data_IF_454979597987
#
_entry.id   IF_454979597987
#
_cell.length_a   1.000
_cell.length_b   1.000
_cell.length_c   1.000
_cell.angle_alpha   90.00
_cell.angle_beta   90.00
_cell.angle_gamma   90.00
#
_symmetry.space_group_name_H-M   'P 1'
#
loop_
_entity.id
_entity.type
_entity.pdbx_description
1 polymer ?
#
# COMPACT_ATOMS: atom_id res chain seq x y z
N UNK A 1 13.36 12.40 7.26
CA UNK A 1 12.18 12.37 7.86
C UNK A 1 11.06 13.65 7.73
N UNK A 2 11.95 14.63 8.12
CA UNK A 2 11.38 16.01 8.65
C UNK A 2 10.11 16.25 7.08
N UNK A 3 10.66 16.61 6.26
CA UNK A 3 10.30 17.11 5.04
C UNK A 3 8.98 15.65 4.80
N UNK A 4 8.90 14.64 5.04
CA UNK A 4 7.95 13.55 5.22
C UNK A 4 6.74 14.05 6.17
N UNK A 5 7.57 14.45 7.08
CA UNK A 5 6.70 14.82 8.22
C UNK A 5 5.88 15.89 7.84
N UNK A 6 6.33 17.29 7.29
CA UNK A 6 5.77 18.48 6.94
C UNK A 6 5.16 18.13 5.74
N UNK A 7 5.23 17.53 4.81
CA UNK A 7 4.45 17.03 3.52
C UNK A 7 2.78 16.67 3.95
N UNK A 8 3.24 15.75 5.33
CA UNK A 8 1.67 14.53 5.48
C UNK A 8 1.04 14.88 6.95
N UNK A 9 1.43 15.52 7.73
CA UNK A 9 0.94 16.07 8.89
C UNK A 9 -0.31 16.40 8.97
N UNK A 10 -0.66 17.34 8.14
CA UNK A 10 -2.07 18.54 7.40
C UNK A 10 -3.46 17.23 7.66
N UNK A 11 -2.60 16.19 6.48
CA UNK A 11 -3.66 15.21 6.05
C UNK A 11 -3.58 14.25 7.10
N UNK A 12 -3.16 13.57 8.03
CA UNK A 12 -2.79 12.36 8.75
C UNK A 12 -4.43 11.60 9.07
N UNK A 13 -4.26 10.16 8.93
CA UNK A 13 -5.12 9.68 9.49
C UNK A 13 -4.85 8.79 9.96
N UNK A 14 -5.01 7.74 11.17
CA UNK A 14 -4.72 7.00 11.97
C UNK A 14 -5.00 5.72 10.59
N UNK A 15 -3.98 5.13 10.39
CA UNK A 15 -3.98 3.65 9.49
C UNK A 15 -4.56 2.74 10.10
N UNK A 16 -5.63 1.76 9.62
CA UNK A 16 -6.30 0.54 10.10
C UNK A 16 -5.10 -0.39 10.74
N UNK A 17 -3.61 -0.66 9.70
CA UNK A 17 -2.80 -1.25 9.96
C UNK A 17 -1.72 -0.84 9.42
N UNK A 18 -0.49 -1.41 10.29
CA UNK A 18 1.39 -0.78 9.45
C UNK A 18 1.65 -2.18 10.35
N UNK A 19 3.02 -2.22 8.89
CA UNK A 19 3.41 -3.32 8.95
C UNK A 19 2.69 -5.13 9.55
N UNK A 20 1.03 -5.25 8.48
CA UNK A 20 0.81 -6.21 8.96
C UNK A 20 1.05 -7.36 7.99
N UNK A 21 1.32 -9.00 8.68
CA UNK A 21 1.48 -10.17 8.15
C UNK A 21 0.20 -10.35 8.09
N UNK A 22 0.15 -11.16 6.31
CA UNK A 22 -1.17 -12.30 5.95
C UNK A 22 -0.15 -13.43 5.94
N UNK A 23 -1.37 -13.98 5.65
CA UNK A 23 -1.03 -15.79 5.01
C UNK A 23 -2.22 -15.97 3.83
N UNK A 24 -1.64 -15.97 2.72
CA UNK A 24 -2.85 -16.71 1.91
C UNK A 24 -2.49 -17.58 0.95
N UNK A 25 -3.40 -18.77 0.75
CA UNK A 25 -3.07 -19.56 -0.02
C UNK A 25 -3.93 -19.51 -0.77
N UNK A 26 -3.32 -20.11 -1.82
CA UNK A 26 -3.78 -19.79 -3.48
C UNK A 26 -3.11 -21.09 -4.23
N UNK A 27 -3.93 -22.23 -4.25
CA UNK A 27 -4.46 -23.45 -4.75
C UNK A 27 -3.27 -24.09 -4.43
N UNK A 28 -2.83 -23.98 -2.85
CA UNK A 28 -2.37 -24.93 -2.11
C UNK A 28 -0.78 -23.96 -2.41
N UNK A 29 -0.26 -23.14 -3.10
CA UNK A 29 1.13 -22.22 -2.76
C UNK A 29 0.37 -20.78 -1.62
N UNK A 30 1.34 -21.63 -0.85
CA UNK A 30 1.35 -20.32 0.79
C UNK A 30 2.01 -19.28 0.31
N UNK A 31 1.36 -18.14 0.00
CA UNK A 31 2.25 -16.90 0.21
C UNK A 31 1.97 -15.97 1.86
N UNK A 32 3.08 -15.66 1.77
CA UNK A 32 3.22 -14.60 3.21
C UNK A 32 3.86 -13.53 3.37
N UNK A 33 3.87 -12.51 3.95
CA UNK A 33 4.69 -11.35 3.90
C UNK A 33 4.03 -9.91 5.20
N UNK A 34 4.49 -8.80 4.59
CA UNK A 34 4.00 -7.59 5.52
C UNK A 34 3.19 -6.68 4.83
N UNK A 35 2.31 -5.67 4.43
CA UNK A 35 1.51 -5.10 4.27
C UNK A 35 1.61 -3.81 4.62
N UNK A 36 3.21 -2.68 4.46
CA UNK A 36 3.11 -2.08 5.02
C UNK A 36 2.24 -0.84 5.73
N UNK A 37 1.52 -0.39 5.17
CA UNK A 37 0.20 0.87 5.85
C UNK A 37 -1.01 0.47 5.11
N UNK A 38 -2.32 0.35 5.85
CA UNK A 38 -3.48 -0.03 5.20
C UNK A 38 -4.21 0.99 5.59
N UNK A 39 -5.01 1.76 5.17
CA UNK A 39 -5.79 3.31 5.41
C UNK A 39 -7.35 2.95 4.97
N UNK A 40 -8.08 3.48 5.46
CA UNK A 40 -9.84 3.60 5.18
C UNK A 40 -9.83 4.37 4.39
N UNK A 41 -10.57 4.69 3.44
CA UNK A 41 -11.28 5.96 2.35
C UNK A 41 -12.58 6.19 3.16
N UNK A 42 -12.86 7.25 2.74
CA UNK A 42 -13.96 7.91 3.19
C UNK A 42 -14.99 7.06 2.63
N UNK A 43 -14.72 7.16 0.84
CA UNK A 43 -15.39 6.09 0.27
C UNK A 43 -16.17 4.42 0.66
N UNK A 44 -15.17 4.29 1.97
CA UNK A 44 -15.56 3.10 3.00
C UNK A 44 -14.32 1.66 2.47
N UNK A 45 -13.83 1.98 0.91
CA UNK A 45 -12.79 1.21 0.72
C UNK A 45 -11.57 1.09 1.72
N UNK A 46 -10.49 0.16 0.82
CA UNK A 46 -9.58 0.27 1.71
C UNK A 46 -8.65 0.94 0.63
N UNK A 47 -7.27 1.52 1.34
CA UNK A 47 -5.99 2.05 0.39
C UNK A 47 -4.59 1.64 1.06
N UNK A 48 -3.86 1.14 0.37
CA UNK A 48 -2.46 -0.32 0.47
C UNK A 48 -1.58 1.67 0.22
N UNK A 49 -0.42 1.78 0.78
CA UNK A 49 0.84 2.50 1.17
C UNK A 49 1.95 1.41 1.02
N UNK A 50 2.67 1.40 0.16
CA UNK A 50 3.97 0.45 -0.01
C UNK A 50 4.94 1.67 0.15
N UNK A 51 6.23 1.77 1.00
CA UNK A 51 7.14 2.70 0.89
C UNK A 51 8.77 1.99 0.63
N UNK A 52 8.56 2.74 -0.61
CA UNK A 52 10.15 2.39 -1.64
C UNK A 52 11.44 3.51 -1.48
N UNK A 53 12.12 3.11 -1.35
CA UNK A 53 13.46 4.17 -1.47
C UNK A 53 14.48 3.93 -3.17
N UNK A 54 13.78 3.80 -3.81
CA UNK A 54 14.40 3.01 -5.21
C UNK A 54 15.22 4.79 -5.58
N UNK A 55 16.23 4.96 -6.69
CA UNK A 55 16.75 5.74 -7.28
C UNK A 55 15.84 7.10 -8.07
N UNK A 56 14.88 6.04 -9.02
CA UNK A 56 13.99 6.85 -10.09
C UNK A 56 12.30 6.32 -9.15
N UNK A 57 12.02 7.98 -10.09
CA UNK A 57 10.23 7.44 -9.50
C UNK A 57 9.65 6.67 -10.23
N UNK A 58 8.12 6.15 -9.48
CA UNK A 58 7.58 4.93 -10.09
C UNK A 58 6.96 6.14 -11.26
N UNK A 59 6.16 4.85 -12.19
CA UNK A 59 5.35 5.42 -13.43
C UNK A 59 4.23 4.87 -12.96
N UNK A 60 3.08 4.93 -13.68
CA UNK A 60 1.26 4.38 -14.20
C UNK A 60 2.22 2.82 -14.26
N UNK A 61 2.83 2.82 -15.12
CA UNK A 61 3.05 1.30 -15.84
C UNK A 61 3.71 0.74 -14.60
N UNK A 62 4.76 0.82 -13.88
CA UNK A 62 5.42 0.28 -12.57
C UNK A 62 4.27 -0.43 -12.03
N UNK A 63 2.92 0.51 -11.36
CA UNK A 63 2.22 -0.08 -10.71
C UNK A 63 1.21 -0.61 -10.53
N UNK A 64 0.77 -0.83 -12.29
CA UNK A 64 0.04 -1.20 -12.84
C UNK A 64 0.41 -2.91 -12.89
N UNK A 65 1.52 -3.35 -13.12
CA UNK A 65 2.28 -4.42 -13.48
C UNK A 65 3.08 -4.89 -11.81
N UNK A 66 3.20 -4.27 -10.86
CA UNK A 66 3.10 -4.44 -9.46
C UNK A 66 2.52 -5.75 -9.26
N UNK A 67 3.45 -7.14 -8.90
CA UNK A 67 2.96 -8.27 -8.21
C UNK A 67 3.03 -8.05 -6.77
N UNK A 68 3.74 -7.54 -6.06
CA UNK A 68 3.66 -7.31 -4.45
C UNK A 68 2.43 -6.70 -4.50
N UNK A 69 2.15 -5.56 -4.87
CA UNK A 69 0.86 -4.87 -4.55
C UNK A 69 -0.07 -5.69 -5.42
N UNK A 70 -0.37 -6.90 -6.38
CA UNK A 70 -1.54 -7.35 -6.81
C UNK A 70 -1.39 -8.14 -5.30
N UNK A 71 -0.01 -8.90 -4.60
CA UNK A 71 -0.89 -9.97 -3.82
C UNK A 71 -1.23 -9.10 -2.13
N UNK A 72 -1.01 -8.02 -1.79
CA UNK A 72 -1.17 -7.11 -1.32
C UNK A 72 -2.74 -6.86 -0.87
N UNK A 73 -2.90 -6.24 -2.08
CA UNK A 73 -4.74 -6.40 -2.87
C UNK A 73 -5.40 -7.43 -2.05
N UNK A 74 -5.13 -8.47 -3.19
CA UNK A 74 -6.03 -9.92 -2.39
C UNK A 74 -5.79 -10.24 -1.29
N UNK A 75 -5.09 -10.21 -0.73
CA UNK A 75 -4.25 -9.97 1.06
C UNK A 75 -5.62 -9.36 1.65
N UNK A 76 -5.36 -8.17 1.87
CA UNK A 76 -6.20 -7.15 2.04
C UNK A 76 -7.81 -7.19 2.16
N UNK A 77 -7.84 -7.51 0.84
CA UNK A 77 -9.38 -7.99 0.56
C UNK A 77 -9.98 -8.96 1.32
N UNK A 78 -9.26 -10.12 1.42
CA UNK A 78 -9.63 -11.29 1.59
C UNK A 78 -9.37 -10.86 3.84
N UNK A 79 -8.95 -10.31 3.96
CA UNK A 79 -8.51 -10.04 5.30
C UNK A 79 -9.67 -9.27 6.22
N UNK A 80 -10.15 -8.42 5.31
CA UNK A 80 -11.43 -7.28 5.94
C UNK A 80 -12.36 -7.35 4.98
N UNK A 81 -12.68 -8.10 4.38
CA UNK A 81 -13.25 -8.22 3.13
C UNK A 81 -14.30 -6.96 2.56
N UNK A 82 -14.10 -6.10 2.61
CA UNK A 82 -13.39 -4.44 1.77
C UNK A 82 -13.20 -4.56 0.48
N UNK A 83 -13.21 -4.10 -0.66
CA UNK A 83 -12.51 -3.53 -1.44
C UNK A 83 -11.40 -3.00 -1.52
N UNK A 84 -9.86 -3.57 -1.87
CA UNK A 84 -8.82 -1.65 -2.36
C UNK A 84 -9.61 -1.20 -3.68
N UNK A 85 -9.23 0.31 -2.89
CA UNK A 85 -10.10 1.07 -4.20
C UNK A 85 -9.01 1.93 -4.53
N UNK A 86 -7.64 1.65 -3.82
CA UNK A 86 -6.43 2.49 -4.19
C UNK A 86 -4.79 1.52 -3.74
N UNK A 87 -4.27 1.51 -5.04
CA UNK A 87 -2.96 1.17 -4.19
C UNK A 87 -2.15 2.26 -4.49
N UNK A 88 -0.82 2.44 -3.89
CA UNK A 88 -0.24 3.35 -3.72
C UNK A 88 1.81 2.73 -3.49
N UNK A 89 2.04 3.14 -4.55
CA UNK A 89 4.33 2.74 -4.41
C UNK A 89 4.34 4.71 -3.76
N UNK A 90 4.96 4.52 -2.73
CA UNK A 90 5.12 6.24 -2.22
C UNK A 90 7.11 6.06 -2.05
N UNK A 91 7.43 6.88 -3.13
CA UNK A 91 8.92 7.25 -3.18
C UNK A 91 9.23 8.02 -2.30
N UNK A 92 10.14 7.49 -1.30
CA UNK A 92 10.22 8.32 0.26
C UNK A 92 11.48 9.16 -0.30
N UNK A 93 12.41 9.55 -1.57
CA UNK A 93 13.49 9.77 -1.51
C UNK A 93 12.98 11.67 -1.90
N UNK A 94 11.69 11.35 -2.57
CA UNK A 94 10.91 12.45 -3.17
C UNK A 94 9.87 12.85 -2.50
N UNK A 95 9.65 11.98 -1.68
CA UNK A 95 8.17 12.07 -0.87
C UNK A 95 6.69 12.19 -1.91
N UNK A 96 7.23 11.36 -3.06
CA UNK A 96 6.36 11.62 -4.22
C UNK A 96 5.32 9.96 -4.12
N UNK A 97 3.72 10.39 -3.94
CA UNK A 97 2.93 9.03 -4.26
C UNK A 97 2.83 8.97 -5.71
N UNK A 98 2.50 7.61 -6.20
CA UNK A 98 2.04 7.00 -7.65
C UNK A 98 0.78 6.25 -6.93
N UNK A 99 0.30 6.58 -7.63
CA UNK A 99 -1.07 5.74 -7.27
C UNK A 99 -2.18 5.00 -8.53
N UNK A 100 -2.64 3.89 -8.41
CA UNK A 100 -4.03 3.63 -9.16
C UNK A 100 -4.71 3.34 -8.72
#
# INVERSE_FOLDING_TARGET
LTKFWEVHQTDFRVPIAVERLFHIDIEGVKLTGYIDRIDKLDSGGLSIVDYKTNKELFTSEDIENDLQLTFYQLAAEHMWQLPVARLTLYHLRSNTPCSC
#
